data_IF_339975158023
#
_entry.id   IF_339975158023
#
_cell.length_a   1.000
_cell.length_b   1.000
_cell.length_c   1.000
_cell.angle_alpha   90.00
_cell.angle_beta   90.00
_cell.angle_gamma   90.00
#
_symmetry.space_group_name_H-M   'P 1'
#
loop_
_entity.id
_entity.type
_entity.pdbx_description
1 polymer ?
#
# COMPACT_ATOMS: atom_id res chain seq x y z
N UNK A 1 15.85 -9.38 0.71
CA UNK A 1 14.93 -9.37 1.88
C UNK A 1 15.01 -8.29 2.78
N UNK A 2 16.50 -8.15 3.24
CA UNK A 2 17.61 -6.62 3.63
C UNK A 2 16.55 -5.70 2.94
N UNK A 3 16.87 -5.76 1.91
CA UNK A 3 17.34 -4.06 1.37
C UNK A 3 15.62 -3.99 1.63
N UNK A 4 14.43 -4.16 1.97
CA UNK A 4 12.98 -4.06 2.43
C UNK A 4 12.90 -3.82 3.18
N UNK A 5 13.39 -4.55 4.47
CA UNK A 5 13.22 -4.16 6.05
C UNK A 5 14.05 -3.14 6.33
N UNK A 6 14.41 -2.68 5.99
CA UNK A 6 15.65 -1.46 6.31
C UNK A 6 14.91 -0.10 5.48
N UNK A 7 14.12 -0.25 4.79
CA UNK A 7 13.22 0.26 3.99
C UNK A 7 11.61 0.90 4.75
N UNK A 8 11.39 -0.06 5.13
CA UNK A 8 10.03 -0.11 5.69
C UNK A 8 10.36 1.18 6.95
N UNK A 9 9.01 2.14 7.15
CA UNK A 9 8.86 3.64 7.98
C UNK A 9 7.48 3.08 8.51
N UNK A 10 7.66 3.44 9.52
CA UNK A 10 6.34 3.96 10.56
C UNK A 10 5.03 4.63 9.52
N UNK A 11 4.31 5.40 11.10
CA UNK A 11 3.07 6.30 10.33
C UNK A 11 3.92 7.71 10.10
N UNK A 12 4.43 7.90 10.84
CA UNK A 12 4.61 9.59 10.76
C UNK A 12 6.00 10.18 9.47
N UNK A 13 6.61 8.96 9.58
CA UNK A 13 7.56 8.90 8.46
C UNK A 13 6.96 8.94 7.13
N UNK A 14 6.15 8.11 7.04
CA UNK A 14 5.51 7.57 5.82
C UNK A 14 4.61 9.03 5.54
N UNK A 15 3.89 9.73 5.96
CA UNK A 15 3.13 11.12 6.12
C UNK A 15 4.09 11.96 5.50
N UNK A 16 5.48 12.10 6.49
CA UNK A 16 6.67 13.27 6.39
C UNK A 16 6.70 12.72 4.48
N UNK A 17 7.31 11.85 4.55
CA UNK A 17 7.83 11.68 3.29
C UNK A 17 7.37 11.53 2.18
N UNK A 18 6.06 11.44 2.36
CA UNK A 18 4.82 11.39 1.15
C UNK A 18 4.40 12.53 1.13
N UNK A 19 3.97 13.59 1.91
CA UNK A 19 3.66 14.83 1.79
C UNK A 19 4.77 15.37 1.31
N UNK A 20 6.06 15.81 1.25
CA UNK A 20 7.37 16.06 1.08
C UNK A 20 7.12 15.47 -0.51
N UNK A 21 7.25 14.48 -1.20
CA UNK A 21 6.90 13.69 -2.22
C UNK A 21 5.68 14.42 -3.20
N UNK A 22 4.79 14.41 -2.58
CA UNK A 22 3.36 15.32 -3.04
C UNK A 22 3.96 17.11 -3.24
N UNK A 23 4.37 17.73 -1.85
CA UNK A 23 4.76 18.91 -2.09
C UNK A 23 5.77 18.96 -3.45
N UNK A 24 6.78 18.35 -3.46
CA UNK A 24 8.19 18.42 -4.64
C UNK A 24 7.46 17.77 -5.92
N UNK A 25 6.06 17.82 -6.47
CA UNK A 25 6.09 17.26 -6.86
C UNK A 25 6.71 16.17 -7.90
N UNK A 26 7.14 15.01 -6.94
CA UNK A 26 7.90 14.10 -7.29
C UNK A 26 6.93 13.05 -7.96
N UNK A 27 7.22 12.06 -9.22
CA UNK A 27 6.79 10.91 -9.50
C UNK A 27 7.17 10.23 -8.84
N UNK A 28 6.31 9.39 -8.57
CA UNK A 28 6.51 7.80 -8.06
C UNK A 28 5.47 7.07 -7.14
N UNK A 29 6.25 5.77 -6.33
CA UNK A 29 4.94 5.08 -5.87
C UNK A 29 5.25 5.24 -3.96
N UNK A 30 4.18 4.83 -3.42
CA UNK A 30 4.22 4.46 -2.13
C UNK A 30 3.46 2.93 -1.71
N UNK A 31 3.97 2.05 -1.25
CA UNK A 31 3.66 0.75 -1.32
C UNK A 31 3.39 0.27 0.45
N UNK A 32 2.23 -0.14 0.64
CA UNK A 32 1.84 -0.51 1.88
C UNK A 32 2.19 -1.82 1.94
N UNK A 33 3.15 -1.84 2.34
CA UNK A 33 3.91 -3.48 3.24
C UNK A 33 3.40 -4.30 4.02
N UNK A 34 2.21 -5.43 3.58
CA UNK A 34 1.83 -6.23 5.32
C UNK A 34 2.56 -7.39 4.54
N UNK A 35 2.60 -8.25 5.57
CA UNK A 35 3.09 -9.85 5.70
C UNK A 35 3.29 -10.44 4.16
N UNK A 36 2.19 -10.47 3.20
CA UNK A 36 2.34 -11.18 1.90
C UNK A 36 2.91 -10.57 1.15
N UNK A 37 2.90 -9.19 0.93
CA UNK A 37 4.59 -8.36 0.00
C UNK A 37 5.40 -8.73 0.97
N UNK A 38 5.60 -8.34 1.85
CA UNK A 38 7.00 -9.03 2.51
C UNK A 38 7.68 -10.29 1.93
N UNK A 39 6.52 -11.15 2.70
CA UNK A 39 6.88 -12.72 1.73
C UNK A 39 7.25 -12.94 0.64
N UNK A 40 6.03 -12.48 -0.29
CA UNK A 40 6.80 -12.45 -1.59
C UNK A 40 7.92 -11.82 -2.12
N UNK A 41 8.72 -10.65 -1.35
CA UNK A 41 9.72 -9.94 -1.20
C UNK A 41 11.09 -11.18 -1.23
N UNK A 42 10.54 -11.41 -0.59
CA UNK A 42 11.70 -12.74 0.23
C UNK A 42 11.92 -13.62 -0.83
N UNK A 43 10.21 -14.42 -1.39
CA UNK A 43 10.60 -15.30 -2.14
C UNK A 43 11.15 -14.86 -3.74
N UNK A 44 10.59 -14.11 -4.08
CA UNK A 44 10.80 -13.27 -5.49
C UNK A 44 11.82 -12.15 -5.55
N UNK A 45 12.90 -12.10 -6.02
CA UNK A 45 13.69 -11.11 -6.51
C UNK A 45 13.69 -10.15 -7.51
N UNK A 46 12.59 -10.23 -8.70
CA UNK A 46 12.24 -9.25 -9.60
C UNK A 46 10.93 -8.19 -8.54
N UNK A 47 10.07 -9.23 -7.88
CA UNK A 47 9.19 -8.42 -7.62
C UNK A 47 10.06 -7.54 -5.93
N UNK A 48 11.02 -7.59 -5.50
CA UNK A 48 11.70 -7.05 -4.17
C UNK A 48 12.58 -6.32 -4.95
N UNK A 49 12.91 -5.74 -6.51
CA UNK A 49 12.83 -5.03 -7.06
C UNK A 49 12.00 -3.38 -7.16
N UNK A 50 10.62 -4.16 -7.13
CA UNK A 50 9.42 -3.16 -7.65
C UNK A 50 9.11 -3.12 -6.29
N UNK A 51 8.84 -3.37 -5.42
CA UNK A 51 8.72 -2.84 -3.97
C UNK A 51 9.58 -2.05 -3.53
N UNK A 52 11.58 -2.60 -3.57
CA UNK A 52 12.19 -1.53 -3.69
C UNK A 52 12.75 -0.54 -4.02
N UNK A 53 11.92 -0.27 -5.41
CA UNK A 53 11.80 1.21 -6.20
C UNK A 53 10.99 2.27 -5.48
N UNK A 54 10.09 1.73 -4.90
CA UNK A 54 8.80 2.75 -4.03
C UNK A 54 9.53 4.15 -3.09
N UNK A 55 9.28 5.11 -3.57
CA UNK A 55 9.38 6.24 -2.64
C UNK A 55 9.25 6.16 -1.10
N UNK A 56 8.29 5.37 -1.07
CA UNK A 56 8.25 4.88 0.56
C UNK A 56 7.59 3.82 0.64
N UNK A 57 8.12 2.73 1.85
CA UNK A 57 7.24 1.85 2.06
C UNK A 57 6.86 1.69 3.35
N UNK A 58 5.05 1.55 3.85
CA UNK A 58 5.13 1.72 5.06
C UNK A 58 4.41 0.55 5.63
N UNK A 59 4.69 0.41 6.83
CA UNK A 59 4.54 -1.17 7.77
C UNK A 59 3.05 -1.33 7.79
N UNK A 60 1.71 -2.45 6.87
CA UNK A 60 1.17 -2.58 7.67
C UNK A 60 1.15 -3.48 8.32
N UNK A 61 -0.01 -3.50 9.33
CA UNK A 61 0.22 -4.33 10.65
C UNK A 61 1.14 -4.27 11.50
N UNK A 62 0.81 -4.58 12.94
CA UNK A 62 0.86 -4.87 14.30
C UNK A 62 2.05 -5.34 14.51
N UNK A 63 2.15 -6.35 13.23
CA UNK A 63 3.62 -7.37 13.72
C UNK A 63 4.94 -7.12 12.79
N UNK A 64 4.64 -6.32 11.59
CA UNK A 64 5.27 -5.93 10.96
C UNK A 64 6.23 -4.89 11.76
N UNK A 65 5.35 -3.55 12.11
CA UNK A 65 6.10 -2.60 13.07
C UNK A 65 6.70 -3.43 13.95
N UNK A 66 5.94 -4.38 15.14
CA UNK A 66 6.89 -4.80 16.12
C UNK A 66 8.21 -5.35 15.57
N UNK A 67 8.04 -6.20 14.69
CA UNK A 67 9.41 -6.82 14.09
C UNK A 67 10.26 -5.85 13.98
N UNK A 68 10.12 -4.53 12.91
CA UNK A 68 11.08 -3.79 12.54
C UNK A 68 11.38 -2.75 14.16
N UNK A 69 11.16 -2.35 14.84
CA UNK A 69 11.19 -2.27 16.20
C UNK A 69 11.96 -2.79 17.25
N UNK A 70 12.20 -4.18 17.15
CA UNK A 70 12.61 -5.48 17.59
C UNK A 70 13.71 -5.55 17.36
N UNK A 71 13.93 -5.07 15.88
CA UNK A 71 15.58 -5.62 15.18
C UNK A 71 16.45 -4.48 14.73
N UNK A 72 15.43 -3.31 14.70
CA UNK A 72 16.67 -2.13 14.35
C UNK A 72 16.49 -0.72 15.83
N UNK A 73 15.47 -1.10 16.66
CA UNK A 73 15.09 -0.10 17.97
C UNK A 73 14.54 1.45 17.56
N UNK A 74 13.45 1.02 16.41
CA UNK A 74 12.66 2.09 15.78
C UNK A 74 11.22 2.02 16.94
N UNK A 75 10.75 2.92 16.85
CA UNK A 75 9.64 3.27 17.35
C UNK A 75 8.35 3.08 16.69
N UNK A 76 8.29 1.91 15.28
CA UNK A 76 7.34 2.58 14.03
C UNK A 76 5.85 1.58 14.74
N UNK A 77 4.81 2.70 14.21
CA UNK A 77 3.45 2.48 14.09
C UNK A 77 2.88 1.85 13.04
N UNK A 78 2.17 0.79 12.87
CA UNK A 78 1.61 0.64 11.72
C UNK A 78 0.53 1.74 11.58
N UNK A 79 0.82 2.06 9.75
CA UNK A 79 0.21 2.19 9.32
C UNK A 79 0.13 1.52 8.02
N UNK A 80 -1.58 1.28 7.79
CA UNK A 80 -2.12 0.02 6.79
C UNK A 80 -3.09 1.01 5.83
N UNK A 81 -3.24 0.14 4.38
CA UNK A 81 -3.83 0.85 3.51
C UNK A 81 -5.22 2.22 3.73
N UNK A 82 -6.18 1.20 4.94
CA UNK A 82 -7.33 2.01 5.26
C UNK A 82 -6.73 3.98 5.90
N UNK A 83 -5.60 3.14 6.79
CA UNK A 83 -5.53 4.84 7.75
C UNK A 83 -4.49 5.52 6.43
N UNK A 84 -3.86 5.05 5.66
CA UNK A 84 -3.41 5.87 4.66
C UNK A 84 -4.40 6.83 3.68
N UNK A 85 -5.64 6.12 3.33
CA UNK A 85 -5.98 6.26 2.39
C UNK A 85 -7.10 7.19 3.12
N UNK A 86 -7.51 7.79 4.05
CA UNK A 86 -8.65 8.40 5.17
C UNK A 86 -7.51 9.56 6.06
N UNK A 87 -6.51 9.37 5.67
CA UNK A 87 -5.08 10.59 5.90
C UNK A 87 -5.13 11.45 4.78
N UNK A 88 -5.19 11.16 3.87
CA UNK A 88 -5.14 11.89 2.34
C UNK A 88 -6.53 12.17 1.88
N UNK A 89 -7.15 11.53 1.60
CA UNK A 89 -8.73 11.62 0.92
C UNK A 89 -9.37 12.69 0.86
N UNK A 90 -9.57 13.09 2.39
CA UNK A 90 -10.27 14.71 2.77
C UNK A 90 -9.41 15.92 2.61
N UNK A 91 -8.05 16.17 2.30
CA UNK A 91 -6.98 16.92 2.07
C UNK A 91 -7.50 17.47 0.42
N UNK A 92 -6.87 18.71 0.30
CA UNK A 92 -7.20 19.52 -1.10
C UNK A 92 -6.23 19.17 -1.45
N UNK A 93 -6.06 18.05 -2.64
CA UNK A 93 -5.38 17.28 -3.37
C UNK A 93 -6.17 17.38 -4.60
N UNK A 94 -5.85 17.09 -5.98
CA UNK A 94 -6.04 16.92 -7.00
C UNK A 94 -5.90 15.41 -7.23
N UNK A 95 -6.97 14.68 -7.26
CA UNK A 95 -6.89 12.92 -6.83
C UNK A 95 -7.58 12.06 -7.39
N UNK A 96 -6.43 11.01 -7.95
CA UNK A 96 -7.72 9.91 -9.32
C UNK A 96 -7.73 8.72 -8.62
N UNK A 97 -8.66 8.39 -8.36
CA UNK A 97 -9.30 6.89 -8.13
C UNK A 97 -9.04 5.76 -9.19
N UNK A 98 -8.18 4.87 -9.36
CA UNK A 98 -8.16 3.66 -10.43
C UNK A 98 -8.10 2.51 -9.87
N UNK A 99 -8.48 1.56 -10.27
CA UNK A 99 -9.31 0.25 -10.34
C UNK A 99 -10.25 0.36 -9.16
N UNK A 100 -11.41 -0.81 -8.65
CA UNK A 100 -12.32 -1.20 -8.00
C UNK A 100 -13.52 -0.56 -8.99
N UNK A 101 -14.57 -0.27 -8.54
CA UNK A 101 -16.02 0.42 -9.27
C UNK A 101 -16.34 1.78 -9.52
N UNK A 102 -17.23 1.98 -10.35
CA UNK A 102 -17.77 3.29 -10.11
C UNK A 102 -18.70 3.57 -9.00
N UNK A 103 -19.43 2.56 -8.29
CA UNK A 103 -20.35 2.72 -7.39
C UNK A 103 -19.22 2.99 -6.22
N UNK A 104 -18.11 2.57 -5.88
CA UNK A 104 -17.50 2.16 -4.67
C UNK A 104 -17.05 4.22 -4.62
N UNK A 105 -16.42 4.64 -6.04
CA UNK A 105 -16.58 5.57 -6.16
C UNK A 105 -17.41 7.07 -5.45
N UNK A 106 -18.78 6.68 -6.03
CA UNK A 106 -19.43 7.30 -5.70
C UNK A 106 -19.97 7.13 -4.35
N UNK A 107 -19.90 6.08 -3.70
CA UNK A 107 -20.05 6.33 -2.34
C UNK A 107 -18.79 6.59 -1.61
N UNK A 108 -17.66 6.74 -2.09
CA UNK A 108 -16.45 7.51 -1.48
C UNK A 108 -16.73 8.82 -1.32
N UNK A 109 -17.31 9.70 -2.62
CA UNK A 109 -17.93 11.02 -2.76
C UNK A 109 -18.93 11.27 -1.54
N UNK A 110 -19.66 10.34 -1.52
CA UNK A 110 -20.84 10.89 -0.60
C UNK A 110 -20.03 10.98 1.06
N UNK A 111 -19.86 9.72 0.66
CA UNK A 111 -18.82 9.85 2.38
C UNK A 111 -18.22 11.36 2.64
N UNK A 112 -17.57 11.91 1.52
CA UNK A 112 -16.93 12.91 1.63
C UNK A 112 -17.84 14.04 1.93
N UNK A 113 -18.80 13.92 1.26
CA UNK A 113 -19.92 15.17 1.64
C UNK A 113 -21.05 15.12 3.50
N UNK A 114 -20.25 13.80 3.61
CA UNK A 114 -21.12 13.58 4.76
C UNK A 114 -20.19 14.19 5.94
N UNK A 115 -18.79 14.14 5.78
CA UNK A 115 -17.63 14.65 6.30
C UNK A 115 -17.90 16.36 6.36
N UNK A 116 -18.52 17.15 5.26
CA UNK A 116 -18.29 18.35 4.90
C UNK A 116 -16.94 18.69 4.35
N UNK A 117 -16.45 17.50 3.64
CA UNK A 117 -15.20 17.84 2.70
C UNK A 117 -15.56 18.37 1.47
N UNK A 118 -14.87 18.83 0.57
CA UNK A 118 -14.86 19.11 -0.84
C UNK A 118 -14.50 17.85 -1.58
N UNK A 119 -15.39 17.66 -2.42
CA UNK A 119 -14.70 16.47 -3.81
C UNK A 119 -14.87 16.59 -4.83
N UNK A 120 -14.44 17.90 -5.29
CA UNK A 120 -14.27 19.09 -6.33
C UNK A 120 -13.60 18.05 -7.08
N UNK A 121 -12.20 17.85 -6.48
CA UNK A 121 -10.85 17.60 -7.51
C UNK A 121 -10.78 16.07 -6.83
N UNK A 122 -12.16 15.59 -6.68
CA UNK A 122 -11.48 13.78 -6.40
C UNK A 122 -12.04 13.22 -8.30
N UNK A 123 -11.43 12.51 -9.00
CA UNK A 123 -11.67 12.15 -10.34
C UNK A 123 -11.31 10.40 -10.00
N UNK A 124 -12.48 9.71 -10.97
CA UNK A 124 -12.03 8.18 -11.58
C UNK A 124 -11.64 7.75 -12.56
N UNK A 125 -10.68 6.81 -12.74
CA UNK A 125 -10.42 6.47 -13.60
C UNK A 125 -10.52 4.80 -13.67
N UNK A 126 -11.90 4.53 -14.72
CA UNK A 126 -11.57 2.94 -14.62
C UNK A 126 -10.75 2.17 -15.48
N UNK A 127 -10.83 0.95 -14.91
CA UNK A 127 -9.40 -0.08 -15.72
C UNK A 127 -10.14 -1.14 -15.84
N UNK A 128 -9.95 -1.79 -17.21
CA UNK A 128 -10.58 -2.98 -17.70
C UNK A 128 -10.05 -3.79 -16.97
N UNK A 129 -10.87 -5.17 -16.69
CA UNK A 129 -10.33 -6.40 -15.89
C UNK A 129 -10.08 -7.28 -16.55
N UNK A 130 -8.50 -6.91 -16.61
CA UNK A 130 -7.62 -7.94 -17.67
C UNK A 130 -6.26 -8.27 -16.72
N UNK A 131 -5.44 -9.36 -17.18
CA UNK A 131 -3.92 -9.27 -16.46
C UNK A 131 -2.97 -7.83 -15.98
N UNK A 132 -2.09 -7.86 -15.40
CA UNK A 132 -1.21 -6.56 -15.07
C UNK A 132 -0.75 -6.07 -16.19
N UNK A 133 -0.29 -7.44 -17.36
CA UNK A 133 0.31 -7.11 -18.30
C UNK A 133 -0.36 -6.82 -19.79
N UNK A 134 -1.42 -6.93 -19.62
CA UNK A 134 -2.52 -6.54 -20.49
C UNK A 134 -3.05 -5.50 -20.85
N UNK A 135 -3.02 -4.28 -19.69
CA UNK A 135 -2.98 -2.60 -19.73
C UNK A 135 -1.98 -2.40 -20.39
N UNK A 136 -2.29 -1.32 -21.51
CA UNK A 136 -1.92 -0.02 -22.04
C UNK A 136 -1.62 0.72 -21.37
N UNK A 137 -0.30 0.62 -20.67
CA UNK A 137 0.61 1.55 -19.64
C UNK A 137 0.21 2.77 -20.69
N UNK A 138 0.67 3.23 -21.85
CA UNK A 138 0.88 4.83 -22.01
C UNK A 138 -0.88 5.39 -22.32
N UNK A 139 -1.67 4.50 -22.53
CA UNK A 139 -2.98 5.44 -22.69
C UNK A 139 -3.49 5.91 -21.43
N UNK A 140 -2.80 5.07 -20.21
CA UNK A 140 -3.60 5.07 -19.07
C UNK A 140 -2.82 6.26 -18.35
N UNK A 141 -1.59 6.38 -18.70
CA UNK A 141 -0.78 7.39 -18.51
C UNK A 141 -0.95 8.75 -19.10
N UNK A 142 -1.60 9.15 -20.20
CA UNK A 142 -1.75 9.84 -20.80
C UNK A 142 -2.93 10.77 -20.39
N UNK A 143 -3.98 9.72 -20.38
CA UNK A 143 -5.57 10.39 -19.28
C UNK A 143 -4.92 10.60 -17.96
N UNK A 144 -4.26 9.90 -17.25
CA UNK A 144 -3.86 10.95 -16.11
C UNK A 144 -2.98 12.08 -15.96
N UNK A 145 -1.98 12.28 -16.83
CA UNK A 145 -1.14 13.29 -16.92
C UNK A 145 -2.26 14.83 -17.68
N UNK A 146 -3.05 14.02 -18.78
CA UNK A 146 -4.01 15.44 -18.91
C UNK A 146 -4.74 16.13 -18.05
N UNK A 147 -5.31 15.36 -16.08
CA UNK A 147 -5.96 15.67 -15.24
C UNK A 147 -4.91 16.19 -14.16
N UNK A 148 -3.07 15.85 -14.26
CA UNK A 148 -2.05 16.69 -13.67
C UNK A 148 -2.95 16.39 -12.33
N UNK A 149 -2.47 14.87 -11.67
CA UNK A 149 -3.04 14.89 -10.41
C UNK A 149 -2.03 14.90 -9.36
N UNK A 150 -1.93 14.97 -7.94
CA UNK A 150 -1.24 15.48 -6.65
C UNK A 150 -1.32 13.35 -6.66
N UNK A 151 -2.10 13.33 -6.45
CA UNK A 151 -2.16 11.84 -5.55
C UNK A 151 -3.41 11.10 -6.84
N UNK A 152 -2.54 9.59 -7.10
CA UNK A 152 -3.48 8.42 -7.79
C UNK A 152 -2.97 7.39 -6.88
N UNK A 153 -4.31 6.86 -6.59
CA UNK A 153 -4.89 6.23 -5.39
C UNK A 153 -5.05 4.24 -6.32
N UNK A 154 -4.46 3.79 -6.36
CA UNK A 154 -4.17 1.94 -6.83
C UNK A 154 -5.15 1.31 -6.04
N UNK A 155 -6.03 0.86 -6.39
CA UNK A 155 -7.12 -0.54 -5.93
C UNK A 155 -6.86 -1.77 -6.51
N UNK A 156 -5.55 -2.37 -6.55
CA UNK A 156 -5.69 -3.33 -7.43
C UNK A 156 -5.20 -4.83 -6.83
N UNK A 157 -4.88 -4.94 -5.14
CA UNK A 157 -4.55 -5.73 -4.44
C UNK A 157 -2.94 -6.08 -4.75
N UNK A 158 -2.31 -6.79 -3.69
CA UNK A 158 -0.92 -7.01 -3.94
C UNK A 158 -0.93 -8.85 -4.50
N UNK A 159 -0.10 -8.91 -5.62
CA UNK A 159 1.10 -8.12 -5.92
C UNK A 159 0.93 -7.06 -6.86
N UNK A 160 -0.50 -7.27 -7.71
CA UNK A 160 -0.84 -6.41 -9.09
C UNK A 160 -0.27 -5.12 -9.17
N UNK A 161 -1.02 -4.45 -7.90
CA UNK A 161 -0.93 -3.02 -7.71
C UNK A 161 0.44 -2.24 -7.67
N UNK A 162 1.30 -3.05 -6.99
CA UNK A 162 3.19 -2.74 -7.04
C UNK A 162 3.68 -2.91 -8.61
N UNK A 163 3.28 -4.48 -9.27
CA UNK A 163 3.62 -4.02 -10.84
C UNK A 163 3.26 -3.12 -11.62
N UNK A 164 1.68 -2.73 -11.01
CA UNK A 164 0.79 -1.51 -11.99
C UNK A 164 1.96 -0.43 -11.88
N UNK A 165 1.95 0.18 -10.71
CA UNK A 165 2.52 0.99 -10.36
C UNK A 165 3.73 1.18 -11.02
N UNK A 166 4.97 -0.14 -10.84
CA UNK A 166 6.14 0.03 -11.53
C UNK A 166 5.84 0.12 -13.08
N UNK A 167 5.13 -0.29 -13.91
CA UNK A 167 5.11 -0.53 -15.11
C UNK A 167 4.33 0.80 -15.44
N UNK A 168 3.64 1.88 -15.10
CA UNK A 168 2.58 3.29 -15.65
C UNK A 168 3.81 4.08 -14.71
N UNK A 169 4.66 3.78 -14.01
CA UNK A 169 5.39 4.71 -13.56
C UNK A 169 6.96 5.80 -14.50
N UNK A 170 7.08 5.08 -15.82
CA UNK A 170 7.55 5.46 -16.77
C UNK A 170 7.25 6.25 -17.86
N UNK A 171 5.88 6.52 -17.54
CA UNK A 171 4.91 7.16 -18.35
C UNK A 171 4.28 8.34 -17.73
N UNK A 172 4.42 8.16 -16.60
CA UNK A 172 3.84 9.59 -15.45
C UNK A 172 4.44 10.97 -15.88
N UNK A 173 3.78 11.87 -15.79
CA UNK A 173 5.03 13.09 -15.59
C UNK A 173 4.50 13.80 -14.25
N UNK A 174 3.31 13.31 -13.24
CA UNK A 174 3.30 13.98 -12.37
C UNK A 174 2.54 13.29 -11.14
N UNK A 175 2.04 12.89 -10.03
CA UNK A 175 1.37 12.17 -9.21
C UNK A 175 2.57 11.31 -8.37
N UNK A 176 1.92 11.26 -7.10
CA UNK A 176 2.23 10.00 -6.06
C UNK A 176 1.06 9.10 -6.12
N UNK A 177 1.70 7.58 -6.46
CA UNK A 177 0.94 6.77 -6.85
C UNK A 177 1.03 5.81 -5.48
N UNK A 178 -0.39 5.93 -4.81
CA UNK A 178 -0.75 4.61 -3.58
C UNK A 178 -1.04 3.66 -3.75
N UNK A 179 -0.57 2.44 -3.22
CA UNK A 179 -1.36 1.10 -3.50
C UNK A 179 -1.20 0.29 -2.25
N UNK A 180 -3.31 0.63 -2.19
CA UNK A 180 -3.90 0.64 -0.72
C UNK A 180 -4.79 -0.32 -0.83
N UNK A 181 -4.67 -1.35 -2.03
CA UNK A 181 -5.40 -2.54 -2.01
C UNK A 181 -7.17 -2.46 -1.88
N UNK A 182 -7.91 -2.90 -0.87
CA UNK A 182 -9.30 -2.79 -0.68
C UNK A 182 -9.57 -1.65 0.98
N UNK A 183 -9.01 -0.32 0.18
CA UNK A 183 -9.11 0.60 1.43
C UNK A 183 -10.39 1.57 0.84
N UNK A 184 -10.47 1.81 -0.43
CA UNK A 184 -11.50 2.13 -0.83
C UNK A 184 -12.64 1.32 -0.36
N UNK A 185 -12.92 0.17 -0.08
CA UNK A 185 -14.18 -0.71 0.28
C UNK A 185 -14.22 -0.09 1.81
N UNK A 186 -13.70 0.21 2.30
CA UNK A 186 -13.60 0.32 4.09
C UNK A 186 -14.10 1.69 4.19
N UNK A 187 -13.40 3.08 3.82
CA UNK A 187 -14.10 4.37 3.27
C UNK A 187 -15.30 4.18 3.15
N UNK A 188 -16.11 3.90 1.68
CA UNK A 188 -16.95 3.77 1.49
C UNK A 188 -17.73 2.90 1.94
N UNK A 189 -17.61 2.14 3.42
CA UNK A 189 -18.47 1.84 4.58
C UNK A 189 -18.82 0.43 3.88
N UNK A 190 -18.76 -0.48 2.44
CA UNK A 190 -18.82 -1.58 2.26
C UNK A 190 -18.13 -2.89 3.07
N UNK A 191 -17.12 -2.33 3.54
CA UNK A 191 -16.16 -3.21 4.42
C UNK A 191 -16.03 -2.73 5.80
N UNK A 192 -16.30 -3.33 6.82
CA UNK A 192 -16.95 -3.11 7.63
C UNK A 192 -15.34 -3.43 8.74
N UNK A 193 -14.81 -2.60 9.39
CA UNK A 193 -13.56 -2.93 10.54
C UNK A 193 -13.96 -3.50 12.04
N UNK A 194 -14.85 -3.26 12.17
CA UNK A 194 -15.44 -3.03 13.73
C UNK A 194 -16.31 -4.62 13.58
N UNK A 195 -16.28 -5.57 12.28
CA UNK A 195 -17.16 -6.83 12.68
C UNK A 195 -15.80 -7.39 12.92
N UNK A 196 -14.60 -7.56 12.85
CA UNK A 196 -13.58 -8.18 12.75
C UNK A 196 -12.50 -7.77 14.27
N UNK A 197 -13.37 -7.36 15.34
CA UNK A 197 -12.25 -7.00 16.51
C UNK A 197 -13.01 -7.87 17.15
N UNK A 198 -12.22 -8.39 18.40
CA UNK A 198 -12.37 -9.08 19.87
C UNK A 198 -11.46 -8.35 20.79
N UNK A 199 -11.72 -7.50 21.33
CA UNK A 199 -10.64 -6.62 22.67
C UNK A 199 -9.82 -5.98 21.60
N UNK A 200 -8.63 -5.83 21.97
CA UNK A 200 -7.51 -5.30 21.11
C UNK A 200 -6.88 -5.90 20.16
N UNK A 201 -7.49 -6.89 19.48
CA UNK A 201 -6.94 -7.64 18.38
C UNK A 201 -7.88 -7.75 17.49
N UNK A 202 -7.25 -7.75 16.12
CA UNK A 202 -8.15 -7.59 15.11
C UNK A 202 -8.25 -8.79 13.49
N UNK A 203 -9.25 -9.39 13.94
CA UNK A 203 -9.54 -10.67 13.36
C UNK A 203 -9.82 -10.53 11.48
N UNK A 204 -9.85 -9.15 11.08
CA UNK A 204 -9.83 -9.06 9.70
C UNK A 204 -9.34 -9.90 8.71
N UNK A 205 -8.09 -10.60 8.50
CA UNK A 205 -7.68 -11.51 7.83
C UNK A 205 -8.79 -13.29 8.27
N UNK A 206 -9.17 -13.48 9.34
CA UNK A 206 -10.00 -13.97 9.87
C UNK A 206 -11.55 -14.51 8.66
N UNK A 207 -11.85 -12.94 8.59
CA UNK A 207 -13.30 -12.56 7.57
C UNK A 207 -13.13 -13.16 6.30
N UNK A 208 -11.80 -12.71 5.76
CA UNK A 208 -11.04 -12.99 4.62
C UNK A 208 -10.61 -14.48 4.35
N UNK A 209 -10.33 -14.95 5.18
CA UNK A 209 -10.23 -16.88 5.42
C UNK A 209 -11.57 -17.43 4.71
N UNK A 210 -12.79 -16.94 5.25
CA UNK A 210 -13.91 -17.56 4.54
C UNK A 210 -14.32 -17.21 3.25
N UNK A 211 -14.36 -16.07 3.07
CA UNK A 211 -14.31 -15.17 1.79
C UNK A 211 -13.29 -15.92 0.82
N UNK A 212 -12.18 -16.16 0.73
CA UNK A 212 -11.64 -16.57 -0.56
C UNK A 212 -10.21 -17.48 0.20
N UNK A 213 -10.29 -18.49 0.78
CA UNK A 213 -9.70 -19.62 1.50
C UNK A 213 -9.33 -19.79 1.06
N UNK A 214 -8.57 -20.41 -0.45
CA UNK A 214 -7.53 -20.93 -0.98
C UNK A 214 -6.25 -19.82 -0.98
N UNK A 215 -6.57 -18.26 -1.48
CA UNK A 215 -5.76 -17.10 -1.81
C UNK A 215 -5.17 -16.93 -0.11
N UNK A 216 -6.31 -16.43 0.80
CA UNK A 216 -5.78 -16.83 2.34
C UNK A 216 -5.14 -17.92 3.06
N UNK A 217 -5.02 -18.89 2.76
CA UNK A 217 -4.28 -20.08 3.34
C UNK A 217 -2.80 -19.95 2.89
N UNK A 218 -2.98 -19.78 1.02
CA UNK A 218 -1.47 -19.88 0.65
C UNK A 218 -1.22 -18.40 1.58
N UNK A 219 -1.27 -17.18 1.27
CA UNK A 219 -0.75 -16.10 2.13
C UNK A 219 -0.18 -16.06 3.43
N UNK A 220 -0.98 -16.78 4.82
CA UNK A 220 -0.78 -17.48 6.01
C UNK A 220 0.23 -18.44 6.23
N UNK A 221 0.37 -19.35 5.03
CA UNK A 221 1.17 -20.53 4.93
C UNK A 221 2.95 -19.86 4.65
N UNK A 222 3.00 -18.44 3.86
CA UNK A 222 3.75 -18.09 3.22
C UNK A 222 4.32 -16.89 4.01
N UNK A 223 3.62 -16.16 4.86
CA UNK A 223 3.80 -15.74 6.49
C UNK A 223 4.91 -16.15 7.44
N UNK A 224 4.20 -17.47 7.49
CA UNK A 224 4.60 -18.61 8.54
C UNK A 224 5.68 -18.98 8.54
N UNK A 225 6.08 -19.21 7.15
CA UNK A 225 7.69 -19.67 6.68
C UNK A 225 8.37 -18.73 6.31
N UNK A 226 8.51 -17.58 5.65
CA UNK A 226 9.44 -16.47 5.49
C UNK A 226 9.99 -15.74 6.81
N UNK A 227 8.64 -15.36 7.55
CA UNK A 227 9.11 -14.26 8.35
C UNK A 227 10.16 -14.62 9.45
N UNK A 228 9.48 -15.80 10.23
CA UNK A 228 10.76 -15.81 10.64
C UNK A 228 11.95 -16.34 10.77
N UNK A 229 12.46 -16.45 9.53
CA UNK A 229 13.53 -16.71 8.14
C UNK A 229 14.31 -15.28 8.21
N UNK A 230 13.53 -15.01 7.87
CA UNK A 230 13.98 -13.11 7.65
C UNK A 230 14.24 -12.50 8.43
N UNK A 231 13.39 -12.65 10.05
CA UNK A 231 13.27 -12.41 11.09
C UNK A 231 14.99 -12.63 11.49
N UNK A 232 15.64 -13.90 11.71
CA UNK A 232 16.83 -14.71 12.09
C UNK A 232 17.83 -14.10 11.09
N UNK A 233 17.52 -14.02 9.64
CA UNK A 233 18.62 -13.18 8.93
C UNK A 233 19.20 -11.92 9.14
N UNK A 234 17.95 -11.02 9.43
CA UNK A 234 18.13 -9.43 9.72
C UNK A 234 18.74 -9.36 11.12
N UNK A 235 18.60 -10.23 12.19
CA UNK A 235 18.82 -10.04 13.20
C UNK A 235 20.78 -10.32 13.17
N UNK A 236 20.92 -11.64 12.61
CA UNK A 236 22.33 -12.08 12.40
C UNK A 236 23.29 -11.07 11.73
N UNK A 237 23.04 -10.49 10.42
CA UNK A 237 23.41 -9.35 9.59
C UNK A 237 23.41 -7.93 10.55
N UNK A 238 22.97 -7.93 11.68
CA UNK A 238 22.93 -6.29 12.42
C UNK A 238 23.92 -6.90 13.22
N UNK A 239 23.97 -8.14 13.88
CA UNK A 239 25.04 -8.62 14.63
C UNK A 239 26.48 -8.47 14.41
N UNK A 240 26.40 -9.01 12.72
CA UNK A 240 28.01 -8.75 12.20
C UNK A 240 28.37 -7.49 11.90
N UNK A 241 27.55 -6.46 11.15
CA UNK A 241 27.96 -4.96 11.38
C UNK A 241 28.23 -4.18 12.13
N UNK A 242 27.90 -4.70 13.24
CA UNK A 242 28.20 -3.91 14.89
C UNK A 242 29.53 -4.70 15.02
N UNK A 243 29.98 -5.91 14.92
CA UNK A 243 31.11 -6.10 14.86
C UNK A 243 32.08 -5.85 13.97
N UNK A 244 32.32 -5.35 12.78
CA UNK A 244 32.74 -4.47 11.98
C UNK A 244 33.22 -3.27 12.02
N UNK A 245 32.05 -2.32 12.95
CA UNK A 245 31.82 -0.88 12.74
C UNK A 245 32.79 -0.95 14.22
#
# INVERSE_FOLDING_TARGET
>A
AYEITTRLVGSEMCIRDSNKAIVDKKVGYVCVVDGNVLSQTHLNSWYRKIVCGALVNTCDGGYIAKMCNDIYGTQYTAFNGPAVFTEYIEKPYKQILIGNTKETYKLIKEKMKEHGKDNSMLLYHPLPFVSVDEFDYELIAKKINEEKPDIIWVSLGAPKQEIFMSKLLPFLQQGVMFGIGAAFNYYAGILNESKARIGAVRFIWLIRLFEEPQKQWRRCWNFLKVIPVLKREEIKRRKENRKNA
#
